data_IF_127484247446
#
_entry.id   IF_127484247446
#
_cell.length_a   1.000
_cell.length_b   1.000
_cell.length_c   1.000
_cell.angle_alpha   90.00
_cell.angle_beta   90.00
_cell.angle_gamma   90.00
#
_symmetry.space_group_name_H-M   'P 1'
#
loop_
_entity.id
_entity.type
_entity.pdbx_description
1 polymer ?
#
# COMPACT_ATOMS: atom_id res chain seq x y z
N UNK A 1 -22.90 16.30 11.46
CA UNK A 1 -22.00 15.84 12.96
C UNK A 1 -21.07 16.81 12.21
N UNK A 2 -20.23 17.66 13.08
CA UNK A 2 -18.74 18.34 13.01
C UNK A 2 -17.72 17.05 12.81
N UNK A 3 -17.10 16.78 12.28
CA UNK A 3 -15.99 15.59 11.45
C UNK A 3 -14.70 15.92 13.15
N UNK A 4 -14.04 15.17 12.80
CA UNK A 4 -12.62 15.06 13.33
C UNK A 4 -11.90 16.88 13.12
N UNK A 5 -11.64 17.73 13.55
CA UNK A 5 -11.58 18.96 13.40
C UNK A 5 -10.05 19.19 14.04
N UNK A 6 -9.83 18.60 14.96
CA UNK A 6 -8.04 18.78 16.22
C UNK A 6 -8.16 17.35 15.72
N UNK A 7 -6.58 17.30 16.25
CA UNK A 7 -5.92 16.27 16.16
C UNK A 7 -5.88 15.69 17.90
N UNK A 8 -5.97 13.99 18.06
CA UNK A 8 -5.72 13.64 19.34
C UNK A 8 -4.32 13.68 19.51
N UNK A 9 -4.65 14.53 21.03
CA UNK A 9 -3.32 14.84 21.87
C UNK A 9 -2.78 13.88 22.42
N UNK A 10 -1.68 13.42 22.88
CA UNK A 10 -1.09 12.64 23.86
C UNK A 10 -0.47 13.93 25.18
N UNK A 11 -0.45 13.20 26.27
CA UNK A 11 -0.26 13.61 27.55
C UNK A 11 1.21 14.89 27.12
N UNK A 12 1.92 14.68 26.42
CA UNK A 12 2.94 15.91 25.88
C UNK A 12 2.57 16.91 25.25
N UNK A 13 1.02 16.23 24.73
CA UNK A 13 0.44 17.41 23.71
C UNK A 13 1.02 16.57 21.84
N UNK A 14 1.40 15.74 21.79
CA UNK A 14 1.92 15.41 20.47
C UNK A 14 0.61 14.74 19.60
N UNK A 15 0.39 14.74 18.32
CA UNK A 15 -0.71 13.62 17.57
C UNK A 15 0.27 12.74 17.85
N UNK A 16 -0.39 11.51 17.58
CA UNK A 16 0.00 10.05 17.62
C UNK A 16 -0.46 9.84 16.40
N UNK A 17 0.10 9.09 16.01
CA UNK A 17 0.58 8.03 14.55
C UNK A 17 -0.08 6.66 14.88
N UNK A 18 -1.12 5.89 13.64
CA UNK A 18 -1.54 4.44 13.92
C UNK A 18 -0.77 3.70 12.99
N UNK A 19 -0.83 2.73 12.96
CA UNK A 19 0.26 1.38 11.96
C UNK A 19 -0.50 1.87 11.02
N UNK A 20 -1.18 2.72 10.20
CA UNK A 20 -1.85 2.91 8.86
C UNK A 20 -0.54 4.09 8.56
N UNK A 21 0.01 4.90 9.23
CA UNK A 21 1.21 5.70 9.04
C UNK A 21 2.26 4.75 8.97
N UNK A 22 2.74 4.18 10.10
CA UNK A 22 3.57 3.54 10.47
C UNK A 22 4.37 2.64 9.11
N UNK A 23 2.98 1.27 8.78
CA UNK A 23 2.94 0.77 7.64
C UNK A 23 3.62 1.35 6.06
N UNK A 24 2.53 2.97 5.90
CA UNK A 24 2.61 3.68 4.80
C UNK A 24 4.20 4.15 4.70
N UNK A 25 4.77 4.25 5.98
CA UNK A 25 5.98 4.70 6.01
C UNK A 25 7.34 3.75 5.65
N UNK A 26 7.23 2.23 6.26
CA UNK A 26 7.74 1.20 5.23
C UNK A 26 7.23 0.69 4.45
N UNK A 27 6.58 0.78 3.71
CA UNK A 27 6.09 0.56 2.32
C UNK A 27 6.67 1.31 1.36
N UNK A 28 6.96 3.02 1.91
CA UNK A 28 7.69 3.87 0.90
C UNK A 28 9.11 3.36 1.00
N UNK A 29 9.78 2.96 2.60
CA UNK A 29 10.80 2.58 2.08
C UNK A 29 11.31 2.00 2.07
N UNK A 30 10.53 0.23 1.16
CA UNK A 30 10.56 -0.80 1.21
C UNK A 30 10.96 -0.48 -0.64
N UNK A 31 10.21 0.23 -0.74
CA UNK A 31 9.72 0.64 -2.58
C UNK A 31 11.38 2.11 -2.61
N UNK A 32 11.76 2.67 -2.12
CA UNK A 32 13.18 3.57 -2.47
C UNK A 32 14.00 2.87 -2.59
N UNK A 33 13.83 1.31 -1.23
CA UNK A 33 14.88 0.33 -1.29
C UNK A 33 15.22 -0.76 -2.59
N UNK A 34 13.96 -1.05 -3.15
CA UNK A 34 14.03 -1.77 -4.49
C UNK A 34 14.57 -1.01 -5.81
N UNK A 35 14.11 0.68 -5.43
CA UNK A 35 14.42 1.22 -7.07
C UNK A 35 15.88 1.23 -6.35
N UNK A 36 16.67 0.85 -5.38
CA UNK A 36 17.78 1.48 -5.25
C UNK A 36 18.75 0.34 -5.65
N UNK A 37 17.88 -0.87 -4.93
CA UNK A 37 19.00 -1.95 -5.35
C UNK A 37 18.97 -2.50 -6.84
N UNK A 38 17.94 -1.88 -7.64
CA UNK A 38 17.90 -2.06 -8.92
C UNK A 38 18.50 -0.91 -9.55
N UNK A 39 19.30 0.15 -9.09
CA UNK A 39 19.94 1.06 -9.90
C UNK A 39 20.69 0.66 -9.68
N UNK A 40 21.53 -0.39 -8.60
CA UNK A 40 23.08 -0.20 -7.74
C UNK A 40 23.28 -1.62 -9.08
N UNK A 41 22.24 -2.40 -8.96
CA UNK A 41 22.21 -3.68 -9.48
C UNK A 41 22.24 -3.75 -11.01
N UNK A 42 22.18 -2.70 -11.79
CA UNK A 42 21.52 -2.40 -12.88
C UNK A 42 20.41 -3.58 -13.20
N UNK A 43 19.31 -3.86 -12.70
CA UNK A 43 18.34 -4.80 -12.58
C UNK A 43 17.00 -4.40 -12.82
N UNK A 44 16.13 -4.87 -13.33
CA UNK A 44 14.60 -4.42 -13.43
C UNK A 44 13.64 -5.29 -12.82
N UNK A 45 13.73 -5.41 -11.66
CA UNK A 45 13.08 -6.00 -10.88
C UNK A 45 12.02 -4.94 -10.33
N UNK A 46 10.64 -5.63 -10.16
CA UNK A 46 9.94 -4.70 -9.61
C UNK A 46 10.04 -4.13 -8.30
N UNK A 47 9.82 -3.24 -7.41
CA UNK A 47 10.64 -2.86 -6.51
C UNK A 47 9.49 -2.82 -4.94
N UNK A 48 8.17 -3.39 -5.97
CA UNK A 48 7.36 -4.04 -4.69
C UNK A 48 7.82 -5.14 -4.26
N UNK A 49 8.64 -6.04 -4.22
CA UNK A 49 9.08 -7.46 -4.16
C UNK A 49 9.69 -7.23 -2.91
N UNK A 50 10.28 -6.06 -2.65
CA UNK A 50 11.04 -5.52 -1.62
C UNK A 50 9.82 -5.02 -0.49
N UNK A 51 8.86 -4.56 -0.63
CA UNK A 51 7.69 -3.87 0.41
C UNK A 51 7.83 -5.23 1.68
N UNK A 52 7.78 -6.95 0.96
CA UNK A 52 7.65 -7.20 2.30
C UNK A 52 8.37 -7.67 3.42
N UNK A 53 10.23 -7.81 2.63
CA UNK A 53 11.04 -7.49 3.30
C UNK A 53 11.19 -6.43 4.28
N UNK A 54 10.15 -5.02 4.24
CA UNK A 54 9.97 -4.10 5.12
C UNK A 54 9.18 -4.00 5.76
N UNK A 55 8.29 -4.94 5.63
CA UNK A 55 6.91 -5.45 6.49
C UNK A 55 7.74 -6.36 7.68
N UNK A 56 8.51 -6.95 7.43
CA UNK A 56 9.13 -7.63 8.33
C UNK A 56 9.55 -6.80 9.22
N UNK A 57 10.71 -5.83 9.07
CA UNK A 57 11.07 -4.66 9.97
C UNK A 57 10.15 -4.04 10.70
N UNK A 58 9.28 -4.00 10.56
CA UNK A 58 7.99 -3.00 11.40
C UNK A 58 7.40 -4.10 11.91
N UNK A 59 7.36 -5.49 11.66
CA UNK A 59 6.69 -6.47 12.21
C UNK A 59 7.97 -6.53 14.12
N UNK A 60 8.96 -6.46 13.27
CA UNK A 60 10.06 -6.30 14.23
C UNK A 60 9.85 -5.27 15.56
N UNK A 61 9.60 -3.92 14.99
CA UNK A 61 9.31 -2.95 15.75
C UNK A 61 7.91 -2.94 16.42
N UNK A 62 7.35 -3.98 16.32
CA UNK A 62 5.94 -4.27 17.31
C UNK A 62 6.19 -5.04 18.30
N UNK A 63 6.97 -6.47 18.10
CA UNK A 63 6.95 -7.50 18.69
C UNK A 63 8.41 -7.04 19.69
N UNK A 64 9.56 -6.88 18.68
CA UNK A 64 10.83 -6.58 19.10
C UNK A 64 11.46 -7.97 19.14
N UNK A 65 10.58 -9.59 18.54
CA UNK A 65 11.39 -10.40 18.28
C UNK A 65 12.28 -10.33 17.15
N UNK A 66 13.67 -10.55 17.49
CA UNK A 66 14.51 -10.93 16.63
C UNK A 66 14.77 -12.09 15.29
N UNK A 67 14.12 -11.59 14.45
CA UNK A 67 13.80 -12.11 13.14
C UNK A 67 14.71 -13.18 12.28
N UNK A 68 14.78 -13.76 11.82
CA UNK A 68 16.00 -14.53 10.81
C UNK A 68 15.88 -13.62 9.31
N UNK A 69 15.64 -12.64 9.33
CA UNK A 69 15.64 -11.80 8.08
C UNK A 69 16.54 -10.23 8.61
N UNK A 70 17.35 -10.15 7.36
CA UNK A 70 18.04 -9.05 7.71
C UNK A 70 17.11 -7.95 7.66
N UNK A 71 17.60 -6.68 8.30
CA UNK A 71 17.12 -5.68 8.19
C UNK A 71 17.38 -4.96 6.74
N UNK A 72 16.63 -4.46 6.17
CA UNK A 72 16.39 -3.49 4.85
C UNK A 72 15.95 -2.11 4.94
N UNK A 73 15.21 -1.69 6.12
CA UNK A 73 15.12 -0.24 6.46
C UNK A 73 15.39 0.46 7.32
N UNK A 74 15.62 1.56 6.93
CA UNK A 74 16.70 2.55 8.26
C UNK A 74 15.34 3.31 9.48
N UNK A 75 14.08 2.64 8.31
CA UNK A 75 13.21 3.31 9.99
C UNK A 75 13.15 2.25 11.25
N UNK A 76 13.35 1.27 10.85
CA UNK A 76 13.99 0.24 12.24
C UNK A 76 14.69 0.64 13.20
N UNK A 77 15.59 1.98 12.93
CA UNK A 77 16.60 2.46 13.49
C UNK A 77 15.82 3.43 14.98
N UNK A 78 14.74 3.65 14.26
CA UNK A 78 14.21 4.86 14.76
C UNK A 78 12.95 4.32 16.30
N UNK A 79 13.24 5.27 17.35
CA UNK A 79 13.01 4.93 18.31
C UNK A 79 11.13 4.81 18.27
N UNK A 80 10.56 5.98 17.59
CA UNK A 80 9.25 6.26 17.62
C UNK A 80 8.15 5.59 16.75
N UNK A 81 9.25 4.37 16.20
CA UNK A 81 8.47 3.21 15.56
C UNK A 81 8.40 2.03 16.43
N UNK A 82 8.66 1.95 17.49
CA UNK A 82 8.85 0.57 18.15
C UNK A 82 7.54 1.18 19.22
N UNK A 83 7.16 2.10 18.61
CA UNK A 83 5.46 1.95 19.43
C UNK A 83 4.26 1.16 19.30
N UNK A 84 3.81 0.20 19.79
CA UNK A 84 2.25 -0.44 19.16
C UNK A 84 1.04 0.87 19.04
N UNK A 85 1.01 1.00 17.85
CA UNK A 85 -0.54 2.14 17.39
C UNK A 85 -1.22 1.20 16.71
N UNK A 86 -2.25 0.27 16.98
CA UNK A 86 -3.00 -0.73 17.29
C UNK A 86 -2.83 -1.72 16.24
N UNK A 87 -2.27 -2.34 15.86
CA UNK A 87 -1.38 -2.87 14.44
C UNK A 87 -2.46 -3.86 14.27
N UNK A 88 -3.12 -3.51 13.20
CA UNK A 88 -4.01 -5.11 12.52
C UNK A 88 -3.72 -6.26 12.70
N UNK A 89 -4.59 -7.30 13.50
CA UNK A 89 -4.25 -8.69 13.85
C UNK A 89 -3.93 -9.40 12.30
N UNK A 90 -4.20 -9.34 10.99
CA UNK A 90 -4.11 -10.04 9.88
C UNK A 90 -2.27 -9.68 9.51
N UNK A 91 -2.41 -8.18 9.33
CA UNK A 91 -0.71 -7.47 9.13
C UNK A 91 -0.01 -8.59 10.24
N UNK A 92 0.02 -8.58 11.27
CA UNK A 92 0.60 -9.21 12.01
C UNK A 92 0.68 -10.56 12.11
N UNK A 93 0.02 -11.43 11.74
CA UNK A 93 -0.46 -12.99 11.76
C UNK A 93 0.63 -13.13 10.28
N UNK A 94 0.36 -12.15 9.16
CA UNK A 94 1.54 -12.66 7.68
C UNK A 94 2.61 -12.36 8.00
N UNK A 95 2.73 -11.25 8.86
CA UNK A 95 4.50 -11.22 9.12
C UNK A 95 5.10 -12.83 9.80
N UNK A 96 4.08 -12.45 11.03
CA UNK A 96 4.79 -14.13 11.59
C UNK A 96 4.75 -15.20 11.25
N UNK A 97 3.70 -15.43 9.71
CA UNK A 97 3.94 -16.77 9.43
C UNK A 97 5.16 -16.98 8.61
N UNK A 98 5.39 -15.64 7.35
CA UNK A 98 6.49 -15.84 6.52
C UNK A 98 8.05 -15.79 7.42
N UNK A 99 7.97 -15.00 8.81
CA UNK A 99 9.07 -15.09 9.86
C UNK A 99 9.38 -16.87 9.99
N UNK A 100 8.08 -17.40 10.46
CA UNK A 100 8.05 -19.11 10.65
C UNK A 100 8.47 -19.81 9.35
N UNK A 101 8.72 -19.33 7.73
CA UNK A 101 8.88 -20.23 6.62
C UNK A 101 7.15 -20.35 6.55
N UNK A 102 6.20 -20.22 6.65
CA UNK A 102 4.94 -20.60 6.51
C UNK A 102 4.35 -19.86 5.12
N UNK A 103 3.35 -20.15 5.02
CA UNK A 103 2.39 -19.67 3.72
C UNK A 103 2.03 -18.47 4.87
N UNK A 104 1.69 -17.34 3.83
CA UNK A 104 0.68 -16.31 4.09
C UNK A 104 -0.92 -16.75 3.66
N UNK A 105 -1.99 -17.40 4.13
CA UNK A 105 -3.60 -17.67 3.70
C UNK A 105 -4.53 -17.23 4.97
N UNK A 106 -5.33 -16.51 3.82
CA UNK A 106 -6.17 -15.78 4.68
C UNK A 106 -7.19 -15.43 3.82
N UNK A 107 -8.66 -15.04 4.40
CA UNK A 107 -10.02 -14.53 4.09
C UNK A 107 -10.31 -12.86 4.27
N UNK A 108 -9.09 -12.27 4.40
CA UNK A 108 -9.46 -10.95 5.08
C UNK A 108 -9.76 -10.29 4.09
N UNK A 109 -10.83 -9.23 4.11
CA UNK A 109 -11.63 -7.85 3.58
C UNK A 109 -11.16 -7.01 4.34
N UNK A 110 -10.06 -6.97 5.70
CA UNK A 110 -9.84 -5.68 6.04
C UNK A 110 -9.00 -4.75 5.30
N UNK A 111 -9.07 -3.52 5.98
CA UNK A 111 -8.52 -2.20 5.40
C UNK A 111 -6.82 -1.92 5.74
N UNK A 112 -6.22 -3.01 6.34
CA UNK A 112 -4.68 -2.70 6.54
C UNK A 112 -4.10 -3.14 5.08
N UNK A 113 -4.68 -3.65 4.01
CA UNK A 113 -3.91 -3.78 2.63
C UNK A 113 -4.15 -2.47 2.06
N UNK A 114 -5.42 -1.49 2.34
CA UNK A 114 -5.41 -0.07 1.04
C UNK A 114 -4.89 0.91 1.73
N UNK A 115 -4.40 0.79 3.38
CA UNK A 115 -4.41 1.97 4.42
C UNK A 115 -2.78 2.44 3.78
N UNK A 116 -2.05 1.70 3.09
CA UNK A 116 -0.40 1.98 3.50
C UNK A 116 0.23 1.87 1.71
N UNK A 117 -1.23 1.55 0.53
CA UNK A 117 -0.40 1.51 -0.66
C UNK A 117 -0.06 3.23 -1.31
N UNK A 118 -0.45 4.22 -0.97
CA UNK A 118 -0.06 5.35 -1.13
C UNK A 118 1.07 5.30 -1.76
N UNK A 119 2.23 5.50 -1.34
CA UNK A 119 3.46 5.57 -1.82
C UNK A 119 3.47 4.99 -3.22
N UNK A 120 2.95 3.88 -3.70
CA UNK A 120 3.02 3.53 -4.83
C UNK A 120 2.27 4.64 -5.78
N UNK A 121 1.54 5.21 -5.80
CA UNK A 121 1.16 6.39 -6.47
C UNK A 121 2.27 7.14 -6.85
N UNK A 122 3.47 7.40 -6.45
CA UNK A 122 4.25 8.53 -6.57
C UNK A 122 5.61 7.82 -7.32
N UNK A 123 5.23 6.57 -7.71
CA UNK A 123 6.45 5.63 -8.30
C UNK A 123 6.23 5.70 -10.10
N UNK A 124 5.51 6.11 -10.90
CA UNK A 124 5.18 6.63 -12.15
C UNK A 124 5.79 7.57 -12.65
N UNK A 125 7.03 7.10 -13.22
CA UNK A 125 7.74 8.23 -14.44
C UNK A 125 7.30 8.38 -15.50
N UNK A 126 6.66 9.43 -16.21
CA UNK A 126 6.69 9.76 -17.22
C UNK A 126 7.59 10.05 -18.01
N UNK A 127 8.57 10.71 -17.46
CA UNK A 127 10.40 10.41 -18.80
C UNK A 127 10.45 9.19 -19.58
N UNK A 128 10.81 9.54 -20.64
CA UNK A 128 11.35 8.08 -21.67
C UNK A 128 12.43 7.83 -21.28
N UNK A 129 13.51 8.42 -20.34
CA UNK A 129 14.95 7.66 -20.48
C UNK A 129 14.71 7.58 -18.58
N UNK A 130 14.02 7.22 -18.03
CA UNK A 130 14.21 7.04 -16.74
C UNK A 130 13.89 5.52 -16.21
N UNK A 131 14.12 4.62 -17.22
CA UNK A 131 15.03 3.51 -16.68
C UNK A 131 13.09 3.06 -15.89
N UNK A 132 12.16 2.73 -16.46
CA UNK A 132 10.59 2.67 -15.49
C UNK A 132 10.49 1.53 -15.13
N UNK A 133 9.81 1.73 -14.17
CA UNK A 133 9.37 0.46 -13.32
C UNK A 133 7.79 0.38 -14.12
N UNK A 134 7.14 1.10 -13.59
CA UNK A 134 5.63 0.99 -13.82
C UNK A 134 5.15 2.19 -15.60
N UNK A 135 5.04 1.33 -16.28
CA UNK A 135 4.95 2.00 -17.74
C UNK A 135 3.43 2.69 -18.17
N UNK A 136 2.20 2.14 -17.40
CA UNK A 136 0.83 2.05 -16.80
C UNK A 136 0.39 1.66 -16.16
N UNK A 137 -1.23 2.58 -16.03
CA UNK A 137 -1.84 2.26 -15.22
C UNK A 137 -2.28 1.49 -14.42
N UNK A 138 -2.35 -0.03 -15.54
CA UNK A 138 -2.14 -1.33 -15.01
C UNK A 138 -1.01 -1.61 -14.02
N UNK A 139 -0.22 -1.95 -15.03
CA UNK A 139 0.78 -2.02 -13.85
C UNK A 139 0.97 -1.23 -12.27
N UNK A 140 1.17 -0.45 -12.21
CA UNK A 140 0.47 0.44 -11.07
C UNK A 140 -0.62 -0.06 -10.32
N UNK A 141 -1.83 -0.23 -10.97
CA UNK A 141 -2.55 -0.87 -10.11
C UNK A 141 -2.52 -2.44 -9.53
N UNK A 142 -1.56 -2.80 -10.34
CA UNK A 142 -1.06 -4.47 -10.14
C UNK A 142 -0.24 -4.34 -9.23
N UNK A 143 0.76 -3.07 -8.90
CA UNK A 143 1.74 -2.89 -7.66
C UNK A 143 0.94 -2.93 -6.35
N UNK A 144 0.05 -2.26 -6.46
CA UNK A 144 -1.34 -1.93 -5.49
C UNK A 144 -1.88 -3.34 -4.50
N UNK A 145 -2.35 -3.70 -5.61
CA UNK A 145 -2.90 -5.02 -5.22
C UNK A 145 -1.66 -5.86 -4.98
N UNK A 146 -0.76 -6.29 -5.43
CA UNK A 146 0.24 -7.15 -4.99
C UNK A 146 0.80 -6.37 -3.34
N UNK A 147 1.20 -5.68 -3.34
CA UNK A 147 1.68 -5.16 -1.90
C UNK A 147 0.51 -5.00 -0.65
N UNK A 148 -1.12 -5.36 -0.63
CA UNK A 148 -2.24 -5.53 -0.44
C UNK A 148 -2.32 -6.98 -0.10
N UNK A 149 -2.19 -7.54 -0.99
CA UNK A 149 -2.33 -9.01 -1.10
C UNK A 149 -0.87 -9.54 -0.17
N UNK A 150 0.11 -9.40 -0.11
CA UNK A 150 1.27 -10.05 0.75
C UNK A 150 0.30 -9.97 2.08
N UNK A 151 -0.49 -9.73 2.86
CA UNK A 151 -1.57 -9.67 3.81
C UNK A 151 -2.60 -9.99 4.14
N UNK A 152 -3.42 -9.41 3.05
CA UNK A 152 -4.86 -9.55 2.55
C UNK A 152 -5.42 -10.23 1.52
N UNK A 153 -5.55 -11.47 1.46
CA UNK A 153 -5.65 -11.99 0.01
C UNK A 153 -6.67 -12.23 -0.15
N UNK A 154 -8.28 -11.85 -0.02
CA UNK A 154 -9.17 -12.19 -0.10
C UNK A 154 -9.24 -11.02 -1.37
N UNK A 155 -10.06 -11.14 -2.75
CA UNK A 155 -9.87 -9.89 -4.03
C UNK A 155 -10.34 -8.72 -3.14
N UNK A 156 -11.20 -8.43 -2.30
CA UNK A 156 -11.95 -7.00 -1.85
C UNK A 156 -10.92 -6.76 -0.86
N UNK A 157 -10.16 -7.53 -0.27
CA UNK A 157 -9.08 -6.70 0.59
C UNK A 157 -7.88 -6.28 -0.28
N UNK A 158 -7.49 -6.63 -1.75
CA UNK A 158 -6.34 -6.18 -2.13
C UNK A 158 -6.61 -5.36 -3.45
N UNK A 159 -8.17 -5.47 -4.52
CA UNK A 159 -8.51 -4.93 -5.66
C UNK A 159 -8.45 -3.35 -5.19
N UNK A 160 -9.41 -2.87 -4.10
CA UNK A 160 -9.29 -1.83 -3.51
C UNK A 160 -7.87 -0.89 -3.61
N UNK A 161 -7.01 -1.65 -2.86
CA UNK A 161 -5.85 -0.81 -2.83
C UNK A 161 -5.04 -0.97 -4.40
N UNK A 162 -5.10 -1.90 -5.49
CA UNK A 162 -4.90 -1.13 -6.82
C UNK A 162 -5.67 -0.07 -7.12
N UNK A 163 -7.19 0.13 -6.96
CA UNK A 163 -7.88 1.18 -7.39
C UNK A 163 -7.23 2.40 -6.76
N UNK A 164 -7.42 2.81 -5.19
CA UNK A 164 -7.17 3.52 -4.88
C UNK A 164 -5.35 4.17 -5.25
N UNK A 165 -4.27 3.07 -5.18
CA UNK A 165 -3.22 3.75 -6.21
C UNK A 165 -3.50 4.48 -7.53
N UNK A 166 -4.24 3.73 -8.03
CA UNK A 166 -4.62 4.87 -9.60
C UNK A 166 -5.23 6.27 -9.10
N UNK A 167 -6.28 6.34 -8.34
CA UNK A 167 -6.76 7.07 -8.05
C UNK A 167 -5.97 8.47 -7.85
N UNK A 168 -5.11 7.93 -6.73
CA UNK A 168 -4.20 9.18 -5.81
C UNK A 168 -2.85 9.53 -7.14
N UNK A 169 -2.54 8.71 -8.37
CA UNK A 169 -1.98 8.94 -9.00
C UNK A 169 -2.62 9.85 -10.09
N UNK A 170 -3.74 9.67 -10.18
CA UNK A 170 -4.50 10.85 -11.26
C UNK A 170 -5.19 11.78 -10.56
N UNK A 171 -4.99 12.27 -9.01
CA UNK A 171 -5.72 13.30 -8.63
C UNK A 171 -4.05 13.81 -8.12
N UNK A 172 -2.83 13.80 -7.96
CA UNK A 172 -1.63 14.18 -7.02
C UNK A 172 -1.36 15.27 -8.07
N UNK A 173 -1.41 15.87 -9.87
CA UNK A 173 -1.13 16.85 -10.50
C UNK A 173 -2.20 17.83 -10.35
N UNK A 174 -3.36 17.71 -9.99
CA UNK A 174 -4.45 18.31 -9.94
C UNK A 174 -4.58 19.19 -8.85
N UNK A 175 -4.54 20.76 -8.81
CA UNK A 175 -5.50 21.50 -7.72
C UNK A 175 -6.63 20.99 -7.56
N UNK A 176 -6.95 21.21 -5.91
CA UNK A 176 -8.17 21.06 -5.23
C UNK A 176 -9.57 21.46 -6.50
N UNK A 177 -9.60 22.82 -6.88
CA UNK A 177 -10.28 22.57 -7.85
C UNK A 177 -10.73 21.69 -9.09
N UNK A 178 -9.63 21.65 -9.94
CA UNK A 178 -9.71 20.66 -10.70
C UNK A 178 -10.02 19.60 -10.29
N UNK A 179 -9.16 19.04 -9.39
CA UNK A 179 -9.96 17.49 -8.76
C UNK A 179 -11.45 17.68 -8.60
N UNK A 180 -12.09 18.49 -7.77
CA UNK A 180 -13.93 18.58 -8.12
C UNK A 180 -14.01 18.59 -8.86
N UNK A 181 -13.98 19.99 -9.68
CA UNK A 181 -14.36 19.40 -11.22
C UNK A 181 -14.71 18.50 -11.91
N UNK A 182 -13.55 17.05 -11.58
CA UNK A 182 -13.29 16.31 -12.38
C UNK A 182 -13.20 14.95 -11.42
N UNK A 183 -13.46 14.77 -10.47
CA UNK A 183 -13.83 13.85 -9.66
C UNK A 183 -14.01 12.34 -10.24
N UNK A 184 -15.88 12.74 -10.86
CA UNK A 184 -16.56 11.60 -11.48
C UNK A 184 -16.04 11.17 -12.39
N UNK A 185 -15.61 11.82 -13.15
CA UNK A 185 -14.61 10.99 -14.36
C UNK A 185 -13.35 10.30 -13.74
N UNK A 186 -12.83 10.87 -13.15
CA UNK A 186 -11.46 10.29 -12.44
C UNK A 186 -12.19 8.89 -11.60
N UNK A 187 -13.05 9.13 -11.25
CA UNK A 187 -13.84 7.70 -10.35
C UNK A 187 -14.29 6.59 -11.51
N UNK A 188 -14.71 6.99 -12.45
CA UNK A 188 -15.04 6.16 -13.58
C UNK A 188 -13.73 5.53 -14.28
N UNK A 189 -12.95 6.46 -15.00
CA UNK A 189 -11.83 6.12 -15.02
C UNK A 189 -10.83 4.91 -14.09
N UNK A 190 -10.94 5.39 -13.26
CA UNK A 190 -10.33 4.59 -11.95
C UNK A 190 -11.04 2.64 -11.85
N UNK A 191 -12.38 2.58 -12.43
CA UNK A 191 -12.66 2.12 -11.88
C UNK A 191 -12.77 1.11 -13.38
N UNK A 192 -12.51 1.63 -14.53
CA UNK A 192 -12.32 1.12 -15.52
C UNK A 192 -11.10 -0.19 -15.67
N UNK A 193 -10.13 0.40 -14.48
CA UNK A 193 -8.50 -0.68 -14.18
C UNK A 193 -9.14 -2.14 -13.91
N UNK A 194 -10.58 -2.39 -13.14
CA UNK A 194 -10.21 -3.66 -12.86
C UNK A 194 -11.19 -4.36 -13.88
N UNK A 195 -11.65 -3.93 -15.22
CA UNK A 195 -11.66 -4.72 -16.72
C UNK A 195 -10.28 -5.12 -17.22
N UNK A 196 -9.30 -4.61 -16.84
CA UNK A 196 -7.47 -4.84 -17.84
C UNK A 196 -7.12 -5.49 -16.63
N UNK A 197 -6.83 -5.48 -15.14
CA UNK A 197 -6.21 -5.91 -14.22
C UNK A 197 -6.67 -7.43 -14.29
N UNK A 198 -5.64 -8.85 -13.84
CA UNK A 198 -6.33 -9.93 -13.60
C UNK A 198 -7.11 -10.57 -14.26
N UNK A 199 -7.74 -10.32 -15.75
CA UNK A 199 -8.46 -10.67 -16.44
C UNK A 199 -8.50 -12.18 -16.08
N UNK A 200 -10.08 -12.91 -16.54
CA UNK A 200 -10.56 -13.98 -16.06
C UNK A 200 -10.53 -14.33 -14.85
N UNK A 201 -10.28 -13.27 -13.87
CA UNK A 201 -10.16 -13.71 -12.12
C UNK A 201 -10.92 -12.77 -11.78
N UNK A 202 -11.78 -13.00 -10.32
CA UNK A 202 -12.30 -12.62 -9.56
C UNK A 202 -13.67 -11.57 -10.36
N UNK A 203 -14.09 -12.26 -11.03
CA UNK A 203 -14.97 -11.62 -11.96
C UNK A 203 -16.44 -10.92 -10.51
N UNK A 204 -16.68 -11.61 -10.01
CA UNK A 204 -17.70 -11.21 -9.25
C UNK A 204 -17.26 -10.36 -8.23
N UNK A 205 -16.37 -10.12 -7.05
CA UNK A 205 -15.92 -9.25 -6.49
C UNK A 205 -15.33 -7.68 -7.44
N UNK A 206 -15.06 -7.92 -8.80
CA UNK A 206 -14.98 -6.75 -9.56
C UNK A 206 -16.42 -5.58 -9.73
N UNK A 207 -17.65 -7.11 -10.03
CA UNK A 207 -18.43 -6.74 -10.68
C UNK A 207 -19.25 -5.85 -9.06
N UNK A 208 -18.84 -6.25 -8.30
CA UNK A 208 -19.34 -5.75 -6.89
C UNK A 208 -18.96 -4.48 -6.66
N UNK A 209 -17.70 -4.60 -6.61
CA UNK A 209 -16.87 -3.18 -6.44
C UNK A 209 -17.72 -1.72 -7.47
N UNK A 210 -17.75 -2.08 -8.91
CA UNK A 210 -18.25 -1.38 -9.70
C UNK A 210 -19.75 -0.96 -9.12
N UNK A 211 -20.42 -1.91 -8.41
CA UNK A 211 -21.89 -1.96 -7.88
C UNK A 211 -22.03 -1.24 -6.85
N UNK A 212 -20.79 -0.86 -5.81
CA UNK A 212 -20.58 0.11 -4.72
C UNK A 212 -20.65 1.51 -5.02
N UNK A 213 -19.59 1.60 -6.47
CA UNK A 213 -19.51 3.03 -6.88
C UNK A 213 -20.95 3.52 -7.06
N UNK A 214 -21.57 3.18 -7.75
CA UNK A 214 -22.97 3.27 -8.02
C UNK A 214 -23.71 3.72 -8.02
N UNK A 215 -23.48 3.34 -6.33
CA UNK A 215 -24.81 3.85 -5.15
C UNK A 215 -24.22 4.99 -4.05
N UNK A 216 -22.86 5.30 -4.40
CA UNK A 216 -22.06 6.72 -3.60
C UNK A 216 -22.39 7.96 -4.04
#
# INVERSE_FOLDING_TARGET
ENGITKFALDGNGKALISDDTQMTLFTANGLLTGITMNRMEHSSHKAELIVMAAYLDWFYTQTREEGKHEQITWLRELPEMYHKRAPGNTCMSACANIIDGKDVMNDSKGCGGIMRVAPMALLVDQSPDSGRYYCSLEDLAEGGCYIAEQTHQHPLGFLPAGLLTVLLYKLLPLTPAQAQDNIDNIVSETLSILDVIRVGKYEEDKHYLKKLTEKA
#
